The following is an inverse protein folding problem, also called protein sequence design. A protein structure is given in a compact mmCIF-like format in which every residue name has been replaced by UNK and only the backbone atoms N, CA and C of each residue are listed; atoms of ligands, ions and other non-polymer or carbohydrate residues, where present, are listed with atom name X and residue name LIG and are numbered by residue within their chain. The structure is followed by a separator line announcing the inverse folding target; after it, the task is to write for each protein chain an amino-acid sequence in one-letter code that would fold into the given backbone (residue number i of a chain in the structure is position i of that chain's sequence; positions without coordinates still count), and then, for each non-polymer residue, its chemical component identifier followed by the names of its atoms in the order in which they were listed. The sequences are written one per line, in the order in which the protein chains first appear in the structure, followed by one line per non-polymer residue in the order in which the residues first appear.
data_IF_039538487362
#
_entry.id   IF_039538487362
#
_cell.length_a   1.000
_cell.length_b   1.000
_cell.length_c   1.000
_cell.angle_alpha   90.00
_cell.angle_beta   90.00
_cell.angle_gamma   90.00
#
_symmetry.space_group_name_H-M   'P 1'
#
loop_
_entity.id
_entity.type
_entity.pdbx_description
1 polymer ?
#
# COMPACT_ATOMS: atom_id res chain seq x y z
N UNK A 1 22.60 15.57 -0.64
CA UNK A 1 21.51 15.69 0.29
C UNK A 1 20.00 16.51 -0.12
N UNK A 2 19.21 16.42 -1.22
CA UNK A 2 18.49 17.15 -1.64
C UNK A 2 17.14 16.03 -1.21
N UNK A 3 16.80 16.47 -0.26
CA UNK A 3 15.60 15.73 0.20
C UNK A 3 14.42 16.39 -0.28
N UNK A 4 13.53 15.52 -0.91
CA UNK A 4 12.19 16.33 -0.76
C UNK A 4 12.04 16.73 0.12
N UNK A 5 11.34 18.03 -0.15
CA UNK A 5 10.74 18.94 0.89
C UNK A 5 9.22 19.37 0.33
N UNK A 6 8.22 19.21 0.94
CA UNK A 6 6.93 19.91 0.90
C UNK A 6 6.48 20.92 1.33
N UNK A 7 6.35 22.03 0.56
CA UNK A 7 5.99 23.19 0.95
C UNK A 7 4.64 23.54 1.03
N UNK A 8 3.63 23.69 1.75
CA UNK A 8 2.43 24.07 2.01
C UNK A 8 2.21 25.43 2.32
N UNK A 9 1.49 26.13 1.40
CA UNK A 9 1.19 27.51 1.18
C UNK A 9 -0.36 27.71 2.54
N UNK A 10 0.39 27.77 3.82
CA UNK A 10 -0.45 28.21 4.99
C UNK A 10 -2.06 29.26 5.21
N UNK A 11 -1.94 29.83 3.59
CA UNK A 11 -2.32 31.29 3.45
C UNK A 11 -4.12 30.44 2.49
N UNK A 12 -4.27 29.38 1.81
CA UNK A 12 -5.33 29.27 1.46
C UNK A 12 -6.11 28.26 2.47
N UNK A 13 -6.90 27.96 2.84
CA UNK A 13 -7.78 27.33 3.70
C UNK A 13 -7.64 26.38 3.89
N UNK A 14 -6.64 25.78 5.60
CA UNK A 14 -5.41 25.16 5.80
C UNK A 14 -5.70 23.91 4.95
N UNK A 15 -6.75 23.07 5.04
CA UNK A 15 -7.28 21.60 4.92
C UNK A 15 -7.26 21.36 3.32
N UNK A 16 -7.52 22.63 2.47
CA UNK A 16 -7.45 22.22 1.05
C UNK A 16 -5.99 22.59 0.39
N UNK A 17 -5.63 23.32 0.59
CA UNK A 17 -3.86 23.45 0.65
C UNK A 17 -3.29 22.08 1.04
N UNK A 18 -3.73 21.59 2.38
CA UNK A 18 -2.80 20.13 2.34
C UNK A 18 -3.03 18.89 1.57
N UNK A 19 -4.53 18.85 1.28
CA UNK A 19 -5.13 17.93 0.39
C UNK A 19 -4.32 18.22 -1.19
N UNK A 20 -4.43 19.20 -1.73
CA UNK A 20 -3.82 19.38 -3.29
C UNK A 20 -2.57 18.09 -3.43
N UNK A 21 -1.61 18.18 -2.67
CA UNK A 21 -0.73 17.30 -3.01
C UNK A 21 -0.72 16.07 -3.04
N UNK A 22 -1.84 15.56 -2.10
CA UNK A 22 -2.20 14.30 -2.19
C UNK A 22 -3.13 13.59 -3.30
N UNK A 23 -4.00 14.55 -3.70
CA UNK A 23 -4.60 14.57 -4.74
C UNK A 23 -4.44 14.29 -6.39
N UNK A 24 -3.29 15.51 -6.34
CA UNK A 24 -2.65 15.44 -7.41
C UNK A 24 -1.71 14.20 -7.78
N UNK A 25 -1.07 13.70 -6.41
CA UNK A 25 -0.24 12.06 -6.28
C UNK A 25 -1.34 11.01 -6.66
N UNK A 26 -2.31 11.06 -6.28
CA UNK A 26 -3.52 10.26 -6.31
C UNK A 26 -3.94 10.15 -8.12
N UNK A 27 -4.24 11.35 -8.60
CA UNK A 27 -4.19 11.41 -9.88
C UNK A 27 -3.06 10.91 -11.01
N UNK A 28 -1.92 11.73 -10.35
CA UNK A 28 -0.76 11.02 -11.09
C UNK A 28 -0.50 9.35 -10.93
N UNK A 29 -0.97 8.76 -9.94
CA UNK A 29 -0.82 7.47 -10.01
C UNK A 29 -2.19 6.62 -10.57
N UNK A 30 -3.33 7.12 -10.97
CA UNK A 30 -4.58 6.80 -11.40
C UNK A 30 -4.77 7.05 -12.55
N UNK A 31 -4.19 7.96 -13.25
CA UNK A 31 -3.96 7.98 -15.01
C UNK A 31 -2.33 7.73 -15.70
N UNK A 32 -1.28 7.03 -14.62
CA UNK A 32 -0.36 6.28 -14.78
C UNK A 32 -0.50 4.75 -15.58
N UNK A 33 0.51 3.96 -15.84
CA UNK A 33 0.53 2.88 -15.89
C UNK A 33 1.00 2.11 -15.22
N UNK A 34 1.10 2.95 -13.87
CA UNK A 34 1.54 2.58 -12.86
C UNK A 34 0.41 1.88 -11.99
N UNK A 35 -0.76 2.12 -12.53
CA UNK A 35 -2.16 1.67 -11.73
C UNK A 35 -2.12 0.44 -12.21
N UNK A 36 -1.67 -0.37 -13.19
CA UNK A 36 -1.34 -1.99 -13.05
C UNK A 36 -0.54 -2.46 -12.15
N UNK A 37 -0.18 -1.69 -11.03
CA UNK A 37 0.77 -2.30 -10.45
C UNK A 37 0.21 -2.01 -8.71
N UNK A 38 -0.92 -1.63 -9.03
CA UNK A 38 -2.14 -0.69 -7.39
C UNK A 38 -2.35 -2.26 -7.40
N UNK A 39 -2.19 -2.97 -6.06
CA UNK A 39 -2.76 -4.13 -5.51
C UNK A 39 -3.27 -3.75 -4.06
N UNK A 40 -4.59 -4.75 -4.16
CA UNK A 40 -5.07 -4.31 -2.16
C UNK A 40 -4.25 -5.71 -1.61
N UNK A 41 -3.93 -5.68 -0.39
CA UNK A 41 -3.72 -6.43 0.45
C UNK A 41 -4.27 -8.05 0.63
N UNK A 42 -3.76 -8.95 0.15
CA UNK A 42 -3.95 -10.69 0.27
C UNK A 42 -4.81 -11.05 1.52
N UNK A 43 -5.02 -10.40 2.50
CA UNK A 43 -4.64 -10.76 3.62
C UNK A 43 -6.58 -9.85 3.92
N UNK A 44 -7.73 -11.00 4.16
CA UNK A 44 -8.98 -10.54 4.24
C UNK A 44 -8.96 -9.49 5.12
N UNK A 45 -8.62 -9.11 6.40
CA UNK A 45 -8.51 -8.30 7.23
C UNK A 45 -8.03 -7.07 7.50
N UNK A 46 -7.40 -7.16 6.16
CA UNK A 46 -6.25 -5.48 5.72
C UNK A 46 -6.81 -4.98 4.55
N UNK A 47 -6.78 -3.67 4.55
CA UNK A 47 -7.30 -2.85 3.92
C UNK A 47 -6.09 -2.40 3.02
N UNK A 48 -4.82 -2.14 3.29
CA UNK A 48 -4.32 -1.47 2.66
C UNK A 48 -3.74 -1.73 0.97
N UNK A 49 -3.65 -0.44 0.44
CA UNK A 49 -3.61 -0.61 -0.85
C UNK A 49 -1.64 -0.60 -0.79
N UNK A 50 -0.94 -0.99 -1.50
CA UNK A 50 0.08 -1.10 -1.98
C UNK A 50 0.75 -1.50 -3.36
N UNK A 51 1.88 -0.50 -3.93
CA UNK A 51 2.49 -0.56 -5.30
C UNK A 51 3.50 -1.65 -5.17
N UNK A 52 2.67 -2.90 -6.30
CA UNK A 52 3.76 -4.17 -6.69
C UNK A 52 5.04 -3.71 -7.60
N UNK A 53 6.08 -3.38 -6.75
CA UNK A 53 7.52 -3.16 -7.31
C UNK A 53 8.50 -4.12 -7.75
N UNK A 54 7.42 -5.25 -7.54
CA UNK A 54 8.54 -6.70 -7.96
C UNK A 54 8.64 -6.92 -9.43
N UNK A 55 9.50 -7.87 -9.94
CA UNK A 55 10.18 -7.98 -11.09
C UNK A 55 8.67 -8.42 -11.79
N UNK A 56 8.50 -9.31 -11.31
CA UNK A 56 6.95 -10.16 -12.26
C UNK A 56 4.85 -9.69 -11.50
N UNK A 57 5.58 -8.79 -11.03
CA UNK A 57 4.25 -8.31 -10.07
C UNK A 57 3.29 -9.16 -9.06
N UNK A 58 4.26 -10.02 -8.56
CA UNK A 58 4.12 -11.48 -8.19
C UNK A 58 3.59 -11.03 -6.29
N UNK A 59 3.47 -9.66 -5.73
CA UNK A 59 3.98 -9.31 -4.30
C UNK A 59 2.24 -9.40 -4.31
N UNK A 60 1.70 -10.62 -2.77
CA UNK A 60 0.92 -10.53 -2.44
C UNK A 60 -0.13 -9.63 -0.98
N UNK A 61 1.49 -9.05 -0.49
CA UNK A 61 0.89 -8.77 1.14
C UNK A 61 1.52 -6.96 1.19
N UNK A 62 0.60 -6.25 1.50
CA UNK A 62 1.21 -4.88 1.88
C UNK A 62 2.55 -4.98 2.15
N UNK A 63 3.17 -5.81 3.66
CA UNK A 63 4.11 -5.89 4.02
C UNK A 63 4.58 -7.68 4.42
N UNK A 64 5.55 -7.97 3.60
CA UNK A 64 5.91 -9.50 4.05
C UNK A 64 5.97 -9.38 5.73
N UNK A 65 6.46 -8.57 6.48
CA UNK A 65 6.79 -8.52 7.74
C UNK A 65 5.59 -8.58 8.84
N UNK A 66 4.50 -8.02 8.13
CA UNK A 66 3.24 -7.75 9.00
C UNK A 66 2.13 -8.76 8.15
N UNK A 67 1.46 -8.32 7.28
CA UNK A 67 0.43 -9.47 6.66
C UNK A 67 0.98 -10.60 6.54
N UNK A 68 2.34 -10.41 5.67
CA UNK A 68 2.57 -12.06 5.27
C UNK A 68 3.10 -12.90 6.29
N UNK A 69 3.71 -12.45 7.08
CA UNK A 69 3.97 -13.69 8.06
C UNK A 69 2.68 -14.24 8.95
N UNK A 70 2.06 -13.03 9.33
CA UNK A 70 0.43 -13.52 9.99
C UNK A 70 -0.12 -14.52 9.24
N UNK A 71 -0.06 -14.32 7.10
CA UNK A 71 -1.12 -15.71 6.78
C UNK A 71 0.12 -16.53 6.85
N UNK A 72 1.31 -16.71 7.32
CA UNK A 72 1.93 -18.21 7.29
C UNK A 72 1.20 -18.85 8.35
N UNK A 73 1.54 -18.02 9.57
CA UNK A 73 1.13 -18.54 11.13
C UNK A 73 0.03 -19.25 10.90
N UNK A 74 -0.98 -18.31 10.31
CA UNK A 74 -2.39 -18.92 10.20
C UNK A 74 -2.70 -20.22 9.42
N UNK A 75 -1.98 -20.50 8.09
CA UNK A 75 -2.12 -21.37 7.46
C UNK A 75 -1.06 -22.72 8.47
N UNK A 76 -0.02 -22.15 9.07
CA UNK A 76 0.46 -23.38 10.19
C UNK A 76 -0.07 -23.94 11.13
N UNK A 77 -0.92 -22.66 11.39
CA UNK A 77 -1.95 -23.55 13.05
C UNK A 77 -3.16 -24.12 12.32
N UNK A 78 -3.69 -23.74 10.76
CA UNK A 78 -4.98 -24.72 10.38
C UNK A 78 -4.32 -25.68 9.95
N UNK A 79 -3.12 -25.77 9.59
CA UNK A 79 -2.62 -27.49 8.77
C UNK A 79 -2.38 -28.31 10.22
N UNK A 80 -2.05 -28.11 10.98
CA UNK A 80 -2.05 -28.72 12.57
C UNK A 80 -2.69 -29.61 13.28
N UNK A 81 -4.47 -28.00 13.04
CA UNK A 81 -5.35 -28.60 13.46
C UNK A 81 -6.31 -29.68 12.42
N UNK A 82 -5.69 -29.86 11.34
CA UNK A 82 -6.11 -31.15 9.97
C UNK A 82 -5.40 -32.52 10.48
N UNK A 83 -4.76 -32.32 10.94
CA UNK A 83 -3.52 -33.65 11.44
C UNK A 83 -4.09 -33.93 12.84
N UNK A 84 -4.97 -33.50 13.63
CA UNK A 84 -5.57 -34.24 14.79
C UNK A 84 -7.06 -34.53 14.53
#
# INVERSE_FOLDING_TARGET
DDGFAWTLDSSAAELDAALRPLVESAVSLLTSERLARLRRCGNSTCYWLFLDETKNCSRRWCEMASCGNLMKVRRHRAAQRRSV
#
